data_IF_968711102827
#
_entry.id   IF_968711102827
#
_cell.length_a   1.000
_cell.length_b   1.000
_cell.length_c   1.000
_cell.angle_alpha   90.00
_cell.angle_beta   90.00
_cell.angle_gamma   90.00
#
_symmetry.space_group_name_H-M   'P 1'
#
loop_
_entity.id
_entity.type
_entity.pdbx_description
1 polymer ?
#
# COMPACT_ATOMS: atom_id res chain seq x y z
N UNK A 1 -0.66 -5.35 23.24
CA UNK A 1 -1.31 -4.48 24.94
C UNK A 1 -1.09 -3.01 24.30
N UNK A 2 -2.02 -2.60 24.63
CA UNK A 2 -2.18 -0.61 25.13
C UNK A 2 -0.89 -0.52 25.68
N UNK A 3 -0.50 0.40 25.61
CA UNK A 3 0.67 0.88 26.69
C UNK A 3 -0.63 1.70 27.45
N UNK A 4 -0.31 0.89 29.10
CA UNK A 4 -1.01 1.64 29.76
C UNK A 4 -0.58 2.68 30.34
N UNK A 5 0.31 3.28 29.85
CA UNK A 5 0.89 4.70 30.08
C UNK A 5 -0.04 5.98 29.20
N UNK A 6 -0.95 5.84 28.37
CA UNK A 6 -1.19 6.50 27.42
C UNK A 6 -2.22 6.93 28.08
N UNK A 7 -3.07 6.91 28.47
CA UNK A 7 -4.19 7.98 29.24
C UNK A 7 -3.56 8.95 30.05
N UNK A 8 -2.58 8.25 31.04
CA UNK A 8 -2.42 9.25 31.77
C UNK A 8 -1.62 10.17 31.16
N UNK A 9 -0.51 10.35 29.92
CA UNK A 9 0.29 11.21 29.69
C UNK A 9 -0.80 12.12 28.22
N UNK A 10 -2.20 11.75 28.17
CA UNK A 10 -3.14 12.17 27.28
C UNK A 10 -3.68 13.25 28.01
N UNK A 11 -4.23 12.76 29.29
CA UNK A 11 -4.86 13.69 30.36
C UNK A 11 -4.01 14.81 30.96
N UNK A 12 -2.83 14.52 31.07
CA UNK A 12 -1.79 15.65 31.11
C UNK A 12 -1.79 16.55 30.58
N UNK A 13 -1.71 16.23 29.48
CA UNK A 13 -1.30 17.09 27.71
C UNK A 13 -2.52 17.82 27.78
N UNK A 14 -3.35 17.37 27.78
CA UNK A 14 -5.03 18.27 27.63
C UNK A 14 -5.33 18.73 28.52
N UNK A 15 -4.79 18.32 29.69
CA UNK A 15 -5.28 19.17 30.83
C UNK A 15 -6.54 18.96 31.47
N UNK A 16 -6.82 17.48 31.48
CA UNK A 16 -8.30 16.67 32.02
C UNK A 16 -7.39 16.56 33.44
N UNK A 17 -8.72 17.21 34.26
CA UNK A 17 -8.65 17.17 35.98
C UNK A 17 -9.51 16.85 36.07
N UNK A 18 -9.53 16.07 37.78
CA UNK A 18 -10.84 16.13 38.29
C UNK A 18 -11.96 17.15 38.41
N UNK A 19 -11.84 18.34 37.84
CA UNK A 19 -12.65 19.21 38.23
C UNK A 19 -13.22 19.15 36.54
N UNK A 20 -12.85 18.95 35.27
CA UNK A 20 -13.15 18.70 34.17
C UNK A 20 -13.79 17.52 34.22
N UNK A 21 -13.45 15.87 34.79
CA UNK A 21 -14.49 15.22 35.08
C UNK A 21 -15.54 15.00 35.77
N UNK A 22 -15.59 16.54 36.76
CA UNK A 22 -17.15 16.36 37.72
C UNK A 22 -17.99 17.12 37.04
N UNK A 23 -17.04 17.74 35.83
CA UNK A 23 -18.48 19.09 35.31
C UNK A 23 -18.85 17.66 34.07
N UNK A 24 -18.00 17.11 33.69
CA UNK A 24 -18.91 16.01 32.27
C UNK A 24 -19.58 15.50 33.09
N UNK A 25 -19.38 14.76 34.56
CA UNK A 25 -20.71 13.94 34.78
C UNK A 25 -21.71 14.61 35.76
N UNK A 26 -21.59 15.92 36.38
CA UNK A 26 -22.81 17.09 36.18
C UNK A 26 -23.50 17.17 34.80
N UNK A 27 -22.85 17.61 33.80
CA UNK A 27 -23.71 17.67 32.46
C UNK A 27 -24.39 16.21 32.25
N UNK A 28 -23.97 15.13 32.41
CA UNK A 28 -24.32 14.02 31.92
C UNK A 28 -26.08 13.63 32.13
N UNK A 29 -26.94 14.12 33.14
CA UNK A 29 -28.05 14.00 32.88
C UNK A 29 -29.33 15.02 32.10
N UNK A 30 -28.39 15.88 31.65
CA UNK A 30 -28.79 17.44 30.95
C UNK A 30 -28.45 17.13 29.34
N UNK A 31 -27.66 16.09 29.46
CA UNK A 31 -27.56 16.36 27.92
C UNK A 31 -27.96 14.82 27.24
N UNK A 32 -28.18 14.36 27.96
CA UNK A 32 -29.13 12.76 27.78
C UNK A 32 -30.04 12.61 26.98
N UNK A 33 -30.73 13.97 27.00
CA UNK A 33 -32.31 13.77 25.84
C UNK A 33 -31.87 14.16 24.42
N UNK A 34 -30.62 14.69 24.39
CA UNK A 34 -29.97 15.53 23.13
C UNK A 34 -28.99 14.13 22.49
N UNK A 35 -29.13 12.77 23.35
CA UNK A 35 -27.73 11.89 22.66
C UNK A 35 -28.61 11.33 21.46
N UNK A 36 -30.04 11.23 21.15
CA UNK A 36 -30.96 10.33 20.01
C UNK A 36 -30.01 11.78 19.03
N UNK A 37 -30.61 12.86 18.89
CA UNK A 37 -30.77 13.94 17.90
C UNK A 37 -29.39 13.93 17.55
N UNK A 38 -28.05 13.95 18.02
CA UNK A 38 -26.46 13.64 17.82
C UNK A 38 -26.34 12.90 16.95
N UNK A 39 -26.88 11.65 17.84
CA UNK A 39 -26.99 10.18 16.90
C UNK A 39 -27.56 10.26 15.39
N UNK A 40 -28.31 10.87 15.40
CA UNK A 40 -29.07 10.82 13.92
C UNK A 40 -28.57 12.12 12.62
N UNK A 41 -28.06 13.48 13.86
CA UNK A 41 -27.24 13.94 12.49
C UNK A 41 -25.62 13.71 12.44
N UNK A 42 -25.22 12.49 13.20
CA UNK A 42 -24.15 12.11 12.57
C UNK A 42 -24.22 11.13 11.92
N UNK A 43 -25.47 9.54 11.88
CA UNK A 43 -25.12 8.99 11.12
C UNK A 43 -26.04 9.52 9.56
N UNK A 44 -27.06 10.71 9.11
CA UNK A 44 -27.09 11.48 8.65
C UNK A 44 -26.57 11.86 7.44
N UNK A 45 -25.32 12.29 8.34
CA UNK A 45 -23.83 12.84 6.85
C UNK A 45 -22.63 11.57 6.60
N UNK A 46 -22.79 10.27 7.84
CA UNK A 46 -22.34 9.32 7.00
C UNK A 46 -22.57 9.10 6.16
N UNK A 47 -23.77 8.54 5.95
CA UNK A 47 -24.84 8.02 4.79
C UNK A 47 -24.75 9.00 3.58
N UNK A 48 -24.71 10.01 3.73
CA UNK A 48 -24.07 11.08 2.66
C UNK A 48 -23.65 11.09 2.18
N UNK A 49 -22.24 10.57 2.35
CA UNK A 49 -20.27 10.48 1.79
C UNK A 49 -20.25 9.16 1.48
N UNK A 50 -20.25 8.33 0.45
CA UNK A 50 -20.09 7.45 -0.03
C UNK A 50 -19.28 6.40 0.29
N UNK A 51 -17.74 7.23 0.68
CA UNK A 51 -16.58 6.45 1.05
C UNK A 51 -17.20 5.91 2.61
N UNK A 52 -17.72 7.08 3.81
CA UNK A 52 -18.24 6.57 5.14
C UNK A 52 -19.03 5.52 4.88
N UNK A 53 -20.20 5.56 3.85
CA UNK A 53 -21.47 4.49 3.93
C UNK A 53 -20.82 3.18 3.53
N UNK A 54 -19.30 3.37 2.48
CA UNK A 54 -18.95 1.93 1.93
C UNK A 54 -19.05 0.62 3.07
N UNK A 55 -18.89 1.03 4.33
CA UNK A 55 -18.60 -0.05 5.43
C UNK A 55 -19.91 0.08 6.03
N UNK A 56 -21.05 0.37 5.85
CA UNK A 56 -22.30 -0.23 6.54
C UNK A 56 -22.99 -1.22 5.33
N UNK A 57 -23.76 -2.19 5.65
CA UNK A 57 -24.44 -3.27 4.94
C UNK A 57 -25.67 -3.31 5.26
N UNK A 58 -26.18 -2.50 5.87
CA UNK A 58 -27.88 -2.27 5.97
C UNK A 58 -28.30 -1.40 6.62
N UNK A 59 -30.11 -1.11 6.62
CA UNK A 59 -30.48 -0.01 7.74
C UNK A 59 -30.82 -0.41 9.43
N UNK A 60 -30.36 -1.59 9.33
CA UNK A 60 -30.58 -2.49 10.51
C UNK A 60 -29.19 -2.24 11.34
N UNK A 61 -28.47 -2.54 10.70
CA UNK A 61 -26.68 -2.03 10.86
C UNK A 61 -26.80 -0.43 11.42
N UNK A 62 -27.87 0.41 10.75
CA UNK A 62 -27.30 1.67 11.20
C UNK A 62 -28.23 2.20 12.35
N UNK A 63 -29.65 1.57 12.20
CA UNK A 63 -30.13 1.77 13.98
C UNK A 63 -29.62 1.25 14.84
N UNK A 64 -28.70 0.44 15.25
CA UNK A 64 -27.75 -0.85 15.99
C UNK A 64 -26.88 0.07 16.43
N UNK A 65 -26.09 0.38 15.45
CA UNK A 65 -25.17 1.32 15.73
C UNK A 65 -25.48 2.96 16.44
N UNK A 66 -26.49 3.63 15.77
CA UNK A 66 -27.12 4.82 16.52
C UNK A 66 -27.24 4.38 17.54
N UNK A 67 -27.78 3.35 18.25
CA UNK A 67 -28.19 3.03 20.12
C UNK A 67 -26.65 2.99 20.33
N UNK A 68 -25.79 2.37 19.78
CA UNK A 68 -24.57 2.00 20.18
C UNK A 68 -23.53 3.44 20.51
N UNK A 69 -23.67 4.75 19.60
CA UNK A 69 -23.34 5.75 19.76
C UNK A 69 -23.93 6.48 20.86
N UNK A 70 -25.48 6.27 20.89
CA UNK A 70 -26.18 7.04 22.18
C UNK A 70 -25.58 6.04 23.39
N UNK A 71 -25.09 4.86 23.80
CA UNK A 71 -24.59 4.45 24.69
C UNK A 71 -22.96 4.55 24.74
N UNK A 72 -22.17 5.12 23.77
CA UNK A 72 -21.00 5.88 23.95
C UNK A 72 -20.98 7.09 24.41
N UNK A 73 -22.12 7.92 23.47
CA UNK A 73 -22.39 8.95 24.46
C UNK A 73 -22.57 9.53 25.79
N UNK A 74 -23.43 8.37 26.57
CA UNK A 74 -23.78 8.24 27.82
C UNK A 74 -22.27 8.16 28.60
N UNK A 75 -21.48 7.10 28.35
CA UNK A 75 -20.26 6.57 28.80
C UNK A 75 -18.83 7.80 28.62
N UNK A 76 -19.47 8.35 28.26
CA UNK A 76 -18.57 9.88 28.07
C UNK A 76 -18.74 10.80 29.17
N UNK A 77 -20.13 11.07 29.64
CA UNK A 77 -20.26 11.98 31.17
C UNK A 77 -20.66 10.80 31.94
N UNK A 78 -20.24 9.72 32.02
CA UNK A 78 -20.80 8.89 33.10
C UNK A 78 -19.32 8.51 34.00
N UNK A 79 -18.21 8.29 33.29
CA UNK A 79 -16.65 8.03 33.96
C UNK A 79 -16.94 6.20 34.63
N UNK A 80 -15.80 6.22 35.38
CA UNK A 80 -14.96 6.43 35.40
C UNK A 80 -14.15 6.68 34.24
N UNK A 81 -13.11 7.72 34.01
CA UNK A 81 -11.97 7.68 33.21
C UNK A 81 -10.93 7.34 33.31
N UNK A 82 -11.23 5.75 33.78
CA UNK A 82 -9.34 5.10 34.31
C UNK A 82 -9.31 3.79 33.24
N UNK A 83 -8.42 3.07 33.49
CA UNK A 83 -7.95 2.03 32.41
C UNK A 83 -9.03 1.12 31.89
N UNK A 84 -9.85 1.07 32.42
CA UNK A 84 -10.85 0.56 31.98
C UNK A 84 -11.94 1.20 31.22
N UNK A 85 -12.05 2.35 31.39
CA UNK A 85 -12.41 2.80 30.17
C UNK A 85 -12.07 3.18 28.85
N UNK A 86 -10.40 3.42 28.67
CA UNK A 86 -9.56 3.22 28.33
C UNK A 86 -9.87 2.02 27.37
N UNK A 87 -9.81 0.72 27.80
CA UNK A 87 -9.81 -0.71 27.07
C UNK A 87 -11.44 -0.63 26.47
N UNK A 88 -12.04 -0.24 26.85
CA UNK A 88 -13.40 0.12 26.36
C UNK A 88 -13.43 1.07 25.12
N UNK A 89 -12.62 2.22 24.99
CA UNK A 89 -12.71 2.87 23.83
C UNK A 89 -11.32 2.41 22.87
N UNK A 90 -10.65 1.66 23.23
CA UNK A 90 -9.84 1.27 22.35
C UNK A 90 -10.12 0.03 21.72
N UNK A 91 -10.97 -0.75 22.02
CA UNK A 91 -11.79 -2.00 21.55
C UNK A 91 -13.00 -1.02 20.07
N UNK A 92 -13.64 0.21 20.46
CA UNK A 92 -13.98 0.55 19.59
C UNK A 92 -13.39 1.00 18.43
N UNK A 93 -12.14 1.79 18.48
CA UNK A 93 -10.83 1.82 17.60
C UNK A 93 -10.72 1.07 16.79
N UNK A 94 -10.10 -0.45 18.03
CA UNK A 94 -9.60 -1.79 16.95
C UNK A 94 -11.09 -2.27 16.08
N UNK A 95 -12.00 -2.24 16.18
CA UNK A 95 -13.44 -2.59 15.34
C UNK A 95 -13.37 -1.41 13.90
N UNK A 96 -13.08 -0.33 14.47
CA UNK A 96 -13.13 0.78 13.13
C UNK A 96 -12.08 0.00 12.01
N UNK A 97 -11.07 0.06 12.78
CA UNK A 97 -9.79 -0.64 12.00
C UNK A 97 -10.25 -1.81 10.93
N UNK A 98 -11.05 -3.13 11.82
CA UNK A 98 -11.11 -4.26 11.27
C UNK A 98 -12.02 -3.65 10.45
N UNK A 99 -13.13 -2.83 10.13
CA UNK A 99 -14.26 -2.89 9.17
C UNK A 99 -13.56 -1.82 7.95
N UNK A 100 -12.53 -1.98 7.96
CA UNK A 100 -11.77 -0.81 7.15
C UNK A 100 -11.75 0.89 6.79
N UNK A 101 -12.77 1.10 7.93
CA UNK A 101 -12.92 2.54 8.04
C UNK A 101 -11.71 3.41 8.05
N UNK A 102 -11.60 3.96 6.81
CA UNK A 102 -10.61 5.32 6.95
C UNK A 102 -10.35 6.27 7.88
N UNK A 103 -9.14 6.65 8.47
CA UNK A 103 -8.91 7.56 9.86
C UNK A 103 -9.78 8.73 9.53
N UNK A 104 -9.73 8.83 8.31
CA UNK A 104 -10.28 10.63 7.50
C UNK A 104 -11.41 10.91 8.33
N UNK A 105 -12.16 9.47 8.56
CA UNK A 105 -13.73 10.01 8.43
C UNK A 105 -13.94 9.48 9.99
N UNK A 106 -12.81 9.45 10.67
CA UNK A 106 -12.79 9.30 12.40
C UNK A 106 -12.79 10.75 12.80
N UNK A 107 -11.62 11.26 12.15
CA UNK A 107 -11.68 12.89 12.19
C UNK A 107 -12.91 13.83 12.11
N UNK A 108 -13.51 13.32 11.24
CA UNK A 108 -14.72 14.18 10.84
C UNK A 108 -15.99 14.10 11.61
N UNK A 109 -15.90 12.42 11.89
CA UNK A 109 -17.05 12.09 12.64
C UNK A 109 -16.99 12.60 14.64
N UNK A 110 -15.71 12.91 14.85
CA UNK A 110 -15.32 13.14 15.77
C UNK A 110 -15.79 14.80 16.06
N UNK A 111 -15.98 15.56 14.64
CA UNK A 111 -16.24 16.91 14.59
C UNK A 111 -17.86 17.20 14.88
N UNK A 112 -18.14 16.41 14.13
CA UNK A 112 -19.96 16.28 14.08
C UNK A 112 -20.38 16.12 15.35
N UNK A 113 -19.76 14.95 16.31
CA UNK A 113 -20.10 14.65 17.88
C UNK A 113 -19.72 16.15 19.03
N UNK A 114 -18.72 16.55 18.44
CA UNK A 114 -18.54 17.69 19.63
C UNK A 114 -19.67 18.80 18.83
N UNK A 115 -19.83 19.17 18.33
CA UNK A 115 -20.32 20.41 17.34
C UNK A 115 -22.06 20.06 17.85
N UNK A 116 -22.26 19.00 17.91
CA UNK A 116 -23.13 18.46 18.78
C UNK A 116 -23.57 18.59 20.66
N UNK A 117 -22.66 18.35 20.97
CA UNK A 117 -22.30 18.39 22.47
C UNK A 117 -22.08 19.90 22.68
N UNK A 118 -21.62 20.63 21.74
CA UNK A 118 -21.52 22.07 22.14
C UNK A 118 -23.03 23.15 22.15
N UNK A 119 -23.45 22.60 21.36
CA UNK A 119 -25.06 22.70 21.10
C UNK A 119 -25.81 22.61 21.85
N UNK A 120 -26.11 20.98 22.55
CA UNK A 120 -26.87 20.57 23.52
C UNK A 120 -26.06 21.46 25.08
N UNK A 121 -24.79 21.77 24.90
CA UNK A 121 -24.84 22.45 25.99
C UNK A 121 -24.86 24.06 26.55
N UNK A 122 -25.32 24.36 25.21
CA UNK A 122 -25.55 25.82 24.81
C UNK A 122 -27.26 25.83 25.49
N UNK A 123 -27.98 24.77 24.94
CA UNK A 123 -29.55 24.09 25.06
C UNK A 123 -29.60 24.55 25.92
N UNK A 124 -28.98 23.54 27.16
CA UNK A 124 -29.31 22.92 28.48
C UNK A 124 -28.82 24.64 29.32
N UNK A 125 -28.37 25.57 29.22
CA UNK A 125 -27.44 26.48 29.92
C UNK A 125 -28.46 26.91 30.87
N UNK A 126 -28.03 26.82 32.15
CA UNK A 126 -29.15 27.83 33.35
C UNK A 126 -27.85 28.12 33.85
N UNK A 127 -28.42 29.15 35.02
CA UNK A 127 -27.20 29.61 35.80
C UNK A 127 -26.33 28.83 36.45
N UNK A 128 -25.13 28.94 35.96
CA UNK A 128 -23.75 28.68 36.17
C UNK A 128 -23.59 27.45 35.79
N UNK A 129 -23.96 26.95 34.49
CA UNK A 129 -24.03 25.66 33.80
C UNK A 129 -23.90 26.41 31.89
N UNK A 130 -23.13 26.01 31.41
CA UNK A 130 -22.68 26.11 29.83
C UNK A 130 -21.39 27.40 30.08
N UNK A 131 -20.97 27.24 30.87
CA UNK A 131 -19.72 27.69 31.09
C UNK A 131 -19.11 27.37 29.95
N UNK A 132 -17.80 28.71 30.18
CA UNK A 132 -15.87 28.03 29.15
C UNK A 132 -15.68 26.82 29.42
N UNK A 133 -15.54 26.68 30.58
CA UNK A 133 -14.41 25.21 31.45
C UNK A 133 -15.71 24.35 30.88
N UNK A 134 -17.18 24.46 31.44
CA UNK A 134 -18.00 23.17 30.68
C UNK A 134 -17.64 22.78 28.92
N UNK A 135 -17.91 23.82 28.26
CA UNK A 135 -17.27 23.62 26.87
C UNK A 135 -15.83 22.89 26.39
N UNK A 136 -15.03 23.64 27.65
CA UNK A 136 -13.78 23.06 27.67
C UNK A 136 -13.79 21.77 28.13
N UNK A 137 -13.96 21.03 29.04
CA UNK A 137 -13.94 19.86 29.53
C UNK A 137 -14.83 18.99 28.57
N UNK A 138 -15.86 19.24 27.42
CA UNK A 138 -16.49 18.77 26.22
C UNK A 138 -15.24 18.88 25.12
N UNK A 139 -14.43 19.45 25.35
CA UNK A 139 -12.95 19.69 24.25
C UNK A 139 -12.30 18.19 24.69
N UNK A 140 -11.80 18.79 25.93
CA UNK A 140 -10.97 17.88 26.23
C UNK A 140 -10.95 16.16 26.07
N UNK A 141 -12.01 15.94 26.46
CA UNK A 141 -12.67 14.68 26.40
C UNK A 141 -13.22 14.05 24.93
N UNK A 142 -13.21 15.08 24.09
CA UNK A 142 -13.32 14.48 22.65
C UNK A 142 -12.17 14.35 22.02
N UNK A 143 -10.62 15.11 22.39
CA UNK A 143 -9.54 15.10 22.19
C UNK A 143 -8.87 13.80 23.00
N UNK A 144 -9.22 13.41 24.38
CA UNK A 144 -8.89 12.08 24.44
C UNK A 144 -9.51 10.85 24.02
N UNK A 145 -10.82 10.57 23.07
CA UNK A 145 -11.36 10.01 22.85
C UNK A 145 -11.16 9.41 21.19
N UNK A 146 -10.81 10.59 20.77
CA UNK A 146 -10.09 10.83 19.42
C UNK A 146 -8.99 10.18 19.41
N UNK A 147 -7.54 10.68 19.71
CA UNK A 147 -6.19 10.47 20.54
C UNK A 147 -6.42 8.75 20.96
N UNK A 148 -7.67 8.24 21.48
CA UNK A 148 -7.05 6.59 21.84
C UNK A 148 -7.84 5.80 20.51
N UNK A 149 -8.54 6.25 19.63
CA UNK A 149 -8.79 5.80 18.47
C UNK A 149 -7.99 5.86 17.66
N UNK A 150 -7.24 6.88 17.48
CA UNK A 150 -6.08 7.12 16.46
C UNK A 150 -5.29 5.76 16.93
N UNK A 151 -4.72 6.37 18.10
CA UNK A 151 -3.81 4.61 18.62
C UNK A 151 -4.07 3.51 18.05
N UNK A 152 -4.87 2.80 18.12
CA UNK A 152 -5.16 1.75 17.59
C UNK A 152 -4.84 1.44 15.75
N UNK A 153 -5.20 2.80 14.94
CA UNK A 153 -4.49 2.95 13.79
C UNK A 153 -3.43 2.56 13.61
N UNK A 154 -2.52 3.63 14.56
CA UNK A 154 -1.22 3.13 14.69
C UNK A 154 -0.75 1.57 14.47
N UNK A 155 -1.12 1.38 15.56
CA UNK A 155 -0.76 0.01 16.26
C UNK A 155 -1.13 -1.18 15.30
N UNK A 156 -2.41 -0.91 14.29
CA UNK A 156 -2.71 -2.16 13.48
C UNK A 156 -1.62 -1.90 12.33
N UNK A 157 -1.19 -0.82 11.60
CA UNK A 157 -0.44 -0.36 10.68
C UNK A 157 0.78 -0.89 10.92
N UNK A 158 1.59 -0.81 12.60
CA UNK A 158 2.72 -1.31 12.78
C UNK A 158 2.63 -2.76 12.55
N UNK A 159 1.62 -3.25 13.65
CA UNK A 159 1.22 -5.00 13.39
C UNK A 159 1.57 -5.26 12.14
N UNK A 160 0.94 -4.91 11.02
CA UNK A 160 0.83 -5.20 9.63
C UNK A 160 2.00 -5.05 8.86
N UNK A 161 3.00 -3.77 9.37
CA UNK A 161 4.47 -3.77 8.70
C UNK A 161 5.35 -4.92 9.58
N UNK A 162 5.41 -5.10 10.48
CA UNK A 162 5.96 -5.88 11.18
C UNK A 162 5.84 -7.50 11.07
N UNK A 163 5.09 -7.89 10.75
CA UNK A 163 4.29 -8.96 10.32
C UNK A 163 4.43 -9.30 8.84
N UNK A 164 4.38 -8.45 7.93
CA UNK A 164 5.03 -8.55 6.64
C UNK A 164 6.61 -8.69 6.21
N UNK A 165 7.39 -7.36 7.27
CA UNK A 165 8.90 -7.76 7.35
C UNK A 165 9.49 -8.99 8.03
N UNK A 166 8.50 -9.67 9.15
CA UNK A 166 8.75 -11.02 9.54
C UNK A 166 8.57 -12.29 8.78
N UNK A 167 7.71 -12.37 7.86
CA UNK A 167 6.98 -12.96 6.73
C UNK A 167 8.25 -13.17 6.16
N UNK A 168 8.75 -11.66 5.28
CA UNK A 168 9.79 -11.91 4.40
C UNK A 168 10.95 -12.10 4.89
N UNK A 169 11.34 -11.75 6.05
CA UNK A 169 12.76 -12.36 6.72
C UNK A 169 12.90 -13.97 6.95
N UNK A 170 11.72 -14.61 7.27
CA UNK A 170 11.47 -16.19 7.41
C UNK A 170 11.97 -16.73 6.32
N UNK A 171 11.30 -16.10 5.29
CA UNK A 171 10.76 -16.64 3.96
C UNK A 171 12.66 -16.31 3.50
N UNK A 172 12.86 -15.12 3.44
CA UNK A 172 14.16 -14.96 3.07
C UNK A 172 15.46 -15.84 3.86
N UNK A 173 15.49 -16.00 4.90
CA UNK A 173 16.34 -17.39 5.34
C UNK A 173 16.09 -18.66 4.67
N UNK A 174 15.04 -18.82 4.86
CA UNK A 174 14.62 -20.63 4.37
C UNK A 174 15.04 -20.59 2.58
N UNK A 175 14.90 -19.73 2.18
CA UNK A 175 14.51 -19.75 0.89
C UNK A 175 16.18 -19.54 0.26
N UNK A 176 17.02 -18.89 0.90
CA UNK A 176 18.75 -18.69 0.63
C UNK A 176 19.24 -20.35 0.40
N UNK A 177 19.00 -21.24 1.42
CA UNK A 177 19.36 -22.56 1.42
C UNK A 177 19.12 -23.48 0.47
N UNK A 178 17.34 -23.65 -0.03
CA UNK A 178 16.55 -24.08 -0.62
C UNK A 178 16.39 -23.41 -2.20
N UNK A 179 16.87 -22.15 -2.50
CA UNK A 179 17.82 -21.57 -3.89
C UNK A 179 18.76 -22.10 -4.89
N UNK A 180 19.68 -22.33 -3.74
CA UNK A 180 20.87 -23.38 -4.26
C UNK A 180 20.49 -24.91 -4.53
N UNK A 181 19.80 -25.33 -4.00
CA UNK A 181 18.84 -26.99 -4.13
C UNK A 181 18.52 -26.82 -4.98
N UNK A 182 17.70 -25.77 -5.38
CA UNK A 182 16.15 -25.83 -6.04
C UNK A 182 17.29 -25.78 -7.90
N UNK A 183 18.19 -24.47 -7.42
CA UNK A 183 18.75 -24.66 -9.03
C UNK A 183 19.43 -25.41 -9.42
N UNK A 184 20.17 -26.15 -8.74
CA UNK A 184 21.06 -27.35 -9.22
C UNK A 184 20.56 -28.60 -9.79
N UNK A 185 19.22 -28.98 -9.44
CA UNK A 185 18.46 -29.56 -10.34
C UNK A 185 17.86 -29.20 -11.96
N UNK A 186 17.79 -27.84 -11.72
CA UNK A 186 17.00 -27.09 -12.83
C UNK A 186 18.27 -26.73 -13.89
N UNK A 187 19.63 -26.47 -13.40
CA UNK A 187 20.66 -26.58 -14.39
C UNK A 187 21.17 -27.92 -14.79
N UNK A 188 20.91 -29.35 -13.81
CA UNK A 188 21.17 -30.46 -14.52
C UNK A 188 20.43 -30.76 -15.57
N UNK A 189 18.88 -30.43 -15.59
CA UNK A 189 18.22 -30.93 -16.58
C UNK A 189 18.15 -29.96 -17.59
N UNK A 190 18.76 -28.81 -17.80
CA UNK A 190 19.09 -27.63 -18.35
C UNK A 190 19.65 -28.54 -19.76
N UNK A 191 21.42 -29.07 -18.58
CA UNK A 191 22.03 -29.48 -19.32
C UNK A 191 21.81 -30.65 -19.92
N UNK A 192 21.19 -31.89 -19.87
CA UNK A 192 20.20 -32.51 -20.40
C UNK A 192 19.59 -32.79 -21.17
N UNK A 193 18.52 -31.74 -21.44
CA UNK A 193 18.04 -30.97 -22.55
C UNK A 193 19.07 -30.55 -23.92
N UNK A 194 20.05 -29.94 -23.55
CA UNK A 194 20.80 -29.61 -24.52
C UNK A 194 21.83 -30.66 -24.84
N UNK A 195 22.34 -31.77 -23.99
CA UNK A 195 22.66 -32.91 -24.84
C UNK A 195 21.41 -33.74 -25.58
N UNK A 196 20.34 -33.62 -25.14
CA UNK A 196 19.35 -34.06 -26.17
C UNK A 196 18.69 -33.54 -27.34
N UNK A 197 19.21 -32.02 -27.05
CA UNK A 197 19.15 -31.26 -28.42
C UNK A 197 20.01 -31.97 -29.17
N UNK A 198 21.60 -31.68 -29.11
CA UNK A 198 22.39 -32.31 -29.53
C UNK A 198 22.45 -33.55 -30.31
N UNK A 199 22.26 -34.14 -29.82
CA UNK A 199 21.66 -35.89 -30.40
C UNK A 199 20.62 -36.01 -31.07
N UNK A 200 19.26 -35.17 -31.18
CA UNK A 200 18.62 -35.15 -32.16
C UNK A 200 18.89 -34.71 -33.47
N UNK A 201 20.15 -34.21 -33.44
CA UNK A 201 20.34 -33.60 -34.56
C UNK A 201 20.93 -34.32 -35.42
N UNK A 202 21.38 -35.70 -34.78
CA UNK A 202 22.17 -36.89 -35.80
C UNK A 202 21.17 -38.30 -36.23
N UNK A 203 19.82 -37.59 -35.53
CA UNK A 203 17.96 -38.47 -36.16
C UNK A 203 17.85 -38.11 -37.89
N UNK A 204 18.15 -39.13 -38.12
CA UNK A 204 17.72 -39.26 -39.99
C UNK A 204 16.69 -38.87 -40.32
N UNK A 205 15.80 -39.25 -39.66
CA UNK A 205 14.47 -38.89 -39.86
C UNK A 205 14.06 -37.66 -39.39
N UNK A 206 14.07 -36.59 -40.81
CA UNK A 206 13.68 -35.24 -40.41
C UNK A 206 11.99 -35.05 -39.35
N UNK A 207 11.05 -35.76 -40.04
CA UNK A 207 10.02 -35.63 -38.98
C UNK A 207 10.12 -35.49 -37.26
N UNK A 208 11.19 -37.04 -37.40
CA UNK A 208 11.01 -37.42 -35.67
C UNK A 208 12.00 -36.32 -35.05
N UNK A 209 13.70 -35.48 -35.90
CA UNK A 209 14.07 -34.53 -35.46
C UNK A 209 13.26 -33.20 -35.17
N UNK A 210 12.32 -32.73 -36.01
CA UNK A 210 11.82 -31.79 -35.59
C UNK A 210 10.89 -31.90 -34.47
N UNK A 211 10.42 -32.86 -34.68
CA UNK A 211 9.64 -33.07 -33.03
C UNK A 211 9.96 -33.22 -32.08
N UNK A 212 11.40 -33.93 -31.99
CA UNK A 212 12.39 -33.57 -30.51
C UNK A 212 13.00 -32.61 -30.36
N UNK A 213 13.76 -31.84 -31.36
CA UNK A 213 13.61 -30.32 -31.33
C UNK A 213 12.59 -29.46 -30.25
N UNK A 214 11.53 -29.91 -31.11
CA UNK A 214 10.29 -28.62 -30.61
C UNK A 214 9.53 -29.13 -29.41
N UNK A 215 9.67 -30.45 -28.62
CA UNK A 215 9.72 -30.62 -27.45
C UNK A 215 10.77 -30.12 -26.42
N UNK A 216 11.84 -30.62 -26.52
CA UNK A 216 12.83 -29.83 -26.17
C UNK A 216 13.02 -28.50 -25.67
N UNK A 217 12.56 -28.01 -26.81
CA UNK A 217 12.37 -26.33 -27.00
C UNK A 217 11.49 -25.88 -25.77
N UNK A 218 10.24 -26.57 -25.92
CA UNK A 218 9.26 -25.94 -24.98
C UNK A 218 10.03 -26.56 -23.38
N UNK A 219 10.69 -27.60 -23.30
CA UNK A 219 10.80 -27.68 -21.58
C UNK A 219 11.81 -27.25 -21.27
N UNK A 220 13.15 -26.47 -21.97
CA UNK A 220 13.71 -25.57 -22.07
C UNK A 220 13.23 -24.31 -21.70
N UNK A 221 12.19 -23.72 -22.43
CA UNK A 221 11.77 -22.46 -22.00
C UNK A 221 10.75 -22.46 -20.63
N UNK A 222 10.11 -23.77 -20.30
CA UNK A 222 10.01 -23.85 -18.79
C UNK A 222 10.94 -23.71 -17.82
N UNK A 223 11.92 -24.74 -17.89
CA UNK A 223 12.94 -24.26 -17.17
C UNK A 223 13.37 -22.93 -16.85
N UNK A 224 13.26 -22.40 -17.84
CA UNK A 224 14.28 -20.74 -17.70
C UNK A 224 13.21 -20.21 -16.90
N UNK A 225 11.70 -20.52 -17.25
CA UNK A 225 10.65 -19.55 -16.42
C UNK A 225 10.57 -19.83 -15.29
N UNK A 226 10.72 -21.51 -14.81
CA UNK A 226 11.14 -21.83 -12.87
C UNK A 226 12.39 -20.93 -12.68
N UNK A 227 13.80 -20.96 -13.46
CA UNK A 227 14.42 -20.35 -12.82
C UNK A 227 14.52 -18.56 -11.93
N UNK A 228 13.40 -17.76 -13.61
CA UNK A 228 12.97 -16.64 -13.41
C UNK A 228 12.43 -16.55 -12.43
N UNK A 229 11.26 -16.94 -12.01
CA UNK A 229 10.18 -17.40 -10.84
C UNK A 229 11.62 -17.21 -9.22
N UNK A 230 12.13 -18.51 -9.35
CA UNK A 230 12.67 -18.63 -8.44
C UNK A 230 13.87 -17.44 -8.13
N UNK A 231 14.46 -17.22 -9.21
CA UNK A 231 15.71 -15.63 -8.59
C UNK A 231 14.29 -14.63 -8.34
N UNK A 232 13.25 -14.05 -8.96
CA UNK A 232 12.30 -12.96 -8.18
C UNK A 232 12.10 -13.22 -7.10
N UNK A 233 11.62 -14.68 -6.80
CA UNK A 233 11.23 -14.66 -5.22
C UNK A 233 12.19 -14.77 -4.15
N UNK A 234 13.29 -15.16 -4.59
CA UNK A 234 14.79 -14.65 -4.06
C UNK A 234 15.08 -13.34 -3.86
N UNK A 235 14.71 -12.70 -4.73
CA UNK A 235 15.14 -10.93 -4.62
C UNK A 235 13.88 -10.57 -3.69
N UNK A 236 12.74 -11.18 -3.54
CA UNK A 236 11.78 -10.43 -2.85
C UNK A 236 12.03 -10.85 -1.56
N UNK A 237 12.59 -12.27 -1.21
CA UNK A 237 12.70 -12.57 0.48
C UNK A 237 13.87 -12.13 0.70
N UNK A 238 14.82 -11.83 0.00
CA UNK A 238 16.11 -10.83 0.82
C UNK A 238 15.90 -9.70 1.27
N UNK A 239 15.86 -9.50 2.55
CA UNK A 239 16.06 -8.59 3.15
C UNK A 239 17.68 -7.84 3.25
N UNK A 240 18.08 -7.77 2.21
CA UNK A 240 19.08 -6.80 2.35
C UNK A 240 19.12 -4.99 2.54
N UNK A 241 20.22 -5.12 3.60
CA UNK A 241 21.11 -3.33 3.31
C UNK A 241 20.95 -2.98 2.06
N UNK A 242 20.31 -1.49 1.39
CA UNK A 242 20.66 -1.18 0.40
C UNK A 242 22.27 -0.68 0.70
N UNK A 243 23.79 -0.80 -0.41
CA UNK A 243 24.35 -0.18 -0.32
C UNK A 243 24.28 1.16 -1.38
N UNK A 244 23.89 2.20 -1.02
CA UNK A 244 23.86 3.14 -2.34
C UNK A 244 25.02 3.96 -2.15
N UNK A 245 24.95 4.11 -3.54
CA UNK A 245 26.29 5.04 -4.08
C UNK A 245 25.75 6.02 -5.31
N UNK A 246 26.20 7.35 -5.24
CA UNK A 246 26.85 8.33 -5.90
C UNK A 246 26.21 7.98 -7.12
N UNK A 247 25.12 8.51 -7.72
CA UNK A 247 25.00 7.58 -9.49
C UNK A 247 24.10 8.93 -10.06
N UNK A 248 24.82 9.04 -11.73
CA UNK A 248 23.53 9.37 -12.61
C UNK A 248 22.31 8.92 -12.84
N UNK A 249 21.36 9.56 -12.56
CA UNK A 249 19.72 9.03 -12.92
C UNK A 249 20.03 8.70 -14.12
N UNK A 250 20.27 9.62 -15.10
CA UNK A 250 19.52 9.86 -16.63
C UNK A 250 20.59 8.65 -17.26
N UNK A 251 22.14 8.84 -16.61
CA UNK A 251 22.60 7.51 -17.53
C UNK A 251 22.53 6.15 -17.18
N UNK A 252 22.04 5.76 -15.83
CA UNK A 252 21.40 4.64 -15.55
C UNK A 252 20.06 4.15 -15.95
N UNK A 253 19.35 5.01 -16.74
CA UNK A 253 18.53 5.26 -17.50
C UNK A 253 19.04 4.39 -19.00
N UNK A 254 19.47 5.05 -19.62
CA UNK A 254 19.86 5.53 -21.12
C UNK A 254 20.52 4.01 -20.48
N UNK A 255 21.65 3.28 -19.58
CA UNK A 255 22.21 2.23 -20.13
C UNK A 255 21.39 0.80 -20.04
N UNK A 256 20.61 0.84 -19.10
CA UNK A 256 18.94 -0.11 -19.25
C UNK A 256 18.34 -0.25 -20.55
N UNK A 257 18.08 1.30 -21.08
CA UNK A 257 17.27 1.11 -22.25
C UNK A 257 18.43 0.67 -23.76
N UNK A 258 19.43 1.00 -23.63
CA UNK A 258 20.85 0.52 -24.69
C UNK A 258 20.73 -1.00 -24.36
N UNK A 259 20.47 -1.38 -23.27
CA UNK A 259 20.87 -2.83 -23.17
C UNK A 259 19.89 -3.65 -23.85
N UNK A 260 18.49 -2.86 -23.87
CA UNK A 260 16.68 -3.41 -24.34
C UNK A 260 16.81 -3.19 -25.73
N UNK A 261 17.00 -2.14 -26.29
CA UNK A 261 16.86 -1.85 -27.52
C UNK A 261 17.04 -2.71 -28.31
N UNK A 262 18.34 -3.87 -28.79
CA UNK A 262 18.25 -5.33 -29.95
C UNK A 262 16.66 -5.66 -29.66
N UNK A 263 16.24 -6.06 -28.16
CA UNK A 263 14.90 -7.11 -27.82
C UNK A 263 13.83 -6.37 -28.96
N UNK A 264 13.46 -4.98 -28.51
CA UNK A 264 12.42 -3.87 -28.33
C UNK A 264 12.04 -4.06 -30.39
N UNK A 265 13.25 -3.67 -30.81
CA UNK A 265 13.63 -3.62 -32.18
C UNK A 265 13.22 -4.66 -33.10
N UNK A 266 13.45 -6.19 -32.79
CA UNK A 266 13.15 -7.52 -33.24
C UNK A 266 11.71 -7.62 -33.05
N UNK A 267 11.05 -6.94 -31.98
CA UNK A 267 9.93 -7.21 -31.83
C UNK A 267 8.83 -6.04 -32.55
N UNK A 268 9.52 -5.27 -33.51
CA UNK A 268 8.91 -4.42 -34.13
C UNK A 268 8.09 -3.17 -33.36
N UNK A 269 8.75 -3.09 -32.03
CA UNK A 269 8.06 -2.21 -30.72
C UNK A 269 9.05 -0.80 -31.26
N UNK A 270 7.80 0.61 -31.73
CA UNK A 270 8.14 2.10 -31.58
C UNK A 270 8.66 2.47 -30.03
N UNK A 271 10.21 2.62 -29.79
CA UNK A 271 10.23 3.12 -28.54
C UNK A 271 10.71 4.51 -28.90
N UNK A 272 10.20 5.35 -27.57
CA UNK A 272 10.38 6.35 -27.81
C UNK A 272 11.03 6.60 -26.59
N UNK A 273 12.30 7.44 -26.66
CA UNK A 273 13.33 7.62 -25.45
C UNK A 273 13.00 9.23 -25.17
N UNK A 274 12.26 9.83 -24.27
CA UNK A 274 11.87 11.31 -23.89
C UNK A 274 12.49 11.53 -22.43
N UNK A 275 14.05 11.19 -22.54
CA UNK A 275 14.61 11.75 -20.74
C UNK A 275 15.44 12.88 -21.17
N UNK A 276 14.77 13.29 -19.94
CA UNK A 276 15.35 15.32 -19.10
C UNK A 276 16.68 14.93 -19.16
N UNK A 277 17.52 15.89 -19.74
CA UNK A 277 18.59 15.96 -20.75
C UNK A 277 19.32 16.45 -19.49
N UNK A 278 19.08 16.59 -18.37
CA UNK A 278 19.60 17.49 -17.01
C UNK A 278 20.29 16.41 -16.19
N UNK A 279 21.59 16.51 -16.01
CA UNK A 279 22.08 15.39 -15.01
C UNK A 279 21.70 15.32 -14.02
N UNK A 280 21.08 13.87 -13.08
CA UNK A 280 20.41 14.19 -11.85
C UNK A 280 21.12 13.12 -10.89
N UNK A 281 21.63 13.47 -9.85
CA UNK A 281 22.95 13.03 -9.28
C UNK A 281 21.64 12.37 -8.32
N UNK A 282 21.67 10.75 -7.60
CA UNK A 282 20.98 10.52 -6.78
C UNK A 282 22.13 9.31 -5.97
N UNK A 283 21.77 9.20 -4.66
CA UNK A 283 22.41 8.30 -3.96
C UNK A 283 21.30 7.28 -3.76
N UNK A 284 22.09 5.83 -4.86
CA UNK A 284 21.04 4.40 -4.62
C UNK A 284 21.86 3.01 -5.21
N UNK A 285 21.30 2.17 -4.71
CA UNK A 285 22.06 0.88 -5.36
C UNK A 285 21.51 0.77 -6.66
N UNK A 286 22.27 0.85 -7.73
CA UNK A 286 22.74 1.15 -9.24
C UNK A 286 21.22 -0.08 -9.62
N UNK A 287 22.41 -1.20 -9.44
CA UNK A 287 22.16 -2.42 -9.95
C UNK A 287 20.35 -2.74 -9.55
N UNK A 288 20.02 -2.15 -8.06
CA UNK A 288 18.58 -2.35 -8.08
C UNK A 288 17.13 -1.47 -8.85
N UNK A 289 18.07 -0.51 -8.94
CA UNK A 289 17.31 0.87 -10.31
C UNK A 289 17.15 0.21 -11.51
N UNK A 290 18.19 -0.29 -11.48
CA UNK A 290 18.57 -1.24 -12.99
C UNK A 290 17.13 -2.24 -12.63
N UNK A 291 17.10 -2.82 -12.14
CA UNK A 291 16.02 -3.99 -11.87
C UNK A 291 14.53 -3.77 -11.91
N UNK A 292 14.33 -2.33 -11.26
CA UNK A 292 13.30 -1.45 -11.32
C UNK A 292 12.67 -1.39 -12.64
N UNK A 293 13.39 -0.54 -13.86
CA UNK A 293 13.26 0.30 -15.02
C UNK A 293 12.87 -1.31 -15.59
N UNK A 294 14.27 -2.15 -15.77
CA UNK A 294 13.91 -3.36 -16.47
C UNK A 294 12.64 -4.08 -16.23
N UNK A 295 12.28 -4.09 -15.10
CA UNK A 295 10.90 -4.95 -14.50
C UNK A 295 10.14 -4.03 -15.36
N UNK A 296 9.48 -2.49 -15.54
CA UNK A 296 8.74 -1.35 -15.53
C UNK A 296 8.47 -1.84 -17.75
N UNK A 297 10.06 -2.26 -18.27
CA UNK A 297 10.09 -2.23 -19.81
C UNK A 297 9.60 -3.65 -20.00
N UNK A 298 10.23 -4.60 -19.47
CA UNK A 298 9.80 -5.76 -19.45
C UNK A 298 8.14 -5.91 -19.23
N UNK A 299 7.39 -5.26 -18.33
CA UNK A 299 6.04 -5.14 -18.27
C UNK A 299 5.31 -4.63 -19.48
N UNK A 300 5.50 -3.84 -19.91
CA UNK A 300 5.14 -2.66 -21.19
C UNK A 300 5.41 -3.31 -22.49
N UNK A 301 6.66 -4.27 -23.03
CA UNK A 301 7.23 -5.13 -24.14
C UNK A 301 5.50 -6.28 -24.09
N UNK A 302 5.01 -6.69 -22.80
CA UNK A 302 4.38 -7.77 -22.85
C UNK A 302 2.90 -7.37 -23.11
N UNK A 303 3.19 -6.26 -22.78
CA UNK A 303 1.80 -5.63 -22.51
C UNK A 303 1.32 -4.96 -24.41
N UNK A 304 1.80 -5.11 -25.24
CA UNK A 304 1.80 -4.37 -25.97
C UNK A 304 2.08 -5.55 -27.41
N UNK A 305 2.21 -6.69 -26.81
CA UNK A 305 3.05 -7.84 -27.78
C UNK A 305 1.58 -8.22 -28.75
N UNK A 306 0.57 -7.94 -28.72
CA UNK A 306 -0.26 -8.15 -29.79
C UNK A 306 -0.88 -6.95 -30.15
N UNK A 307 -0.65 -6.01 -30.23
CA UNK A 307 -0.90 -4.80 -30.49
C UNK A 307 -0.28 -4.62 -31.93
N UNK A 308 -1.40 -4.10 -32.63
CA UNK A 308 -1.06 -3.64 -34.31
C UNK A 308 0.02 -2.94 -34.33
N UNK A 309 0.23 -1.85 -33.77
CA UNK A 309 1.34 -0.94 -33.63
C UNK A 309 1.57 -0.40 -32.10
N UNK A 310 3.09 -1.06 -31.74
CA UNK A 310 3.23 -1.17 -30.77
C UNK A 310 4.02 -0.15 -30.02
N UNK A 311 4.19 0.90 -29.25
CA UNK A 311 4.73 1.63 -29.01
C UNK A 311 4.83 1.78 -27.62
N UNK A 312 6.26 2.01 -27.29
CA UNK A 312 7.02 2.62 -25.74
C UNK A 312 7.53 3.50 -25.42
N UNK A 313 6.82 4.70 -24.17
CA UNK A 313 7.59 5.47 -24.10
C UNK A 313 8.47 5.49 -22.91
N UNK A 314 9.87 5.88 -22.63
CA UNK A 314 10.24 6.06 -21.43
C UNK A 314 10.16 7.42 -21.14
N UNK A 315 9.89 8.00 -20.19
CA UNK A 315 10.23 9.24 -19.65
C UNK A 315 10.89 9.49 -18.37
N UNK A 316 11.85 10.47 -18.20
CA UNK A 316 12.40 10.69 -16.61
C UNK A 316 12.27 12.31 -16.35
N UNK A 317 12.08 12.88 -15.25
CA UNK A 317 12.19 14.06 -14.81
C UNK A 317 12.06 14.24 -13.41
N UNK A 318 12.69 15.36 -12.90
CA UNK A 318 12.26 16.10 -11.47
C UNK A 318 11.35 16.64 -11.36
N UNK A 319 10.49 15.83 -10.34
CA UNK A 319 9.16 16.84 -9.46
C UNK A 319 9.67 17.45 -8.37
N UNK A 320 9.27 18.25 -7.76
CA UNK A 320 8.19 19.36 -6.85
C UNK A 320 9.01 18.19 -5.61
N UNK A 321 9.77 18.82 -4.48
CA UNK A 321 10.27 18.39 -3.42
C UNK A 321 11.63 17.34 -3.82
N UNK A 322 11.91 17.63 -4.69
CA UNK A 322 13.27 17.06 -5.00
C UNK A 322 13.25 15.67 -4.73
N UNK A 323 12.49 15.27 -5.87
CA UNK A 323 12.05 13.90 -6.54
C UNK A 323 12.30 13.44 -8.12
N UNK A 324 12.97 12.47 -8.35
CA UNK A 324 13.01 12.17 -10.08
C UNK A 324 12.31 11.09 -10.05
N UNK A 325 11.06 11.02 -10.66
CA UNK A 325 10.53 10.42 -11.53
C UNK A 325 11.23 9.45 -12.71
N UNK A 326 10.60 8.30 -12.99
CA UNK A 326 10.91 7.75 -14.30
C UNK A 326 9.09 6.81 -14.75
N UNK A 327 8.80 7.15 -15.87
CA UNK A 327 7.82 6.35 -16.40
C UNK A 327 7.93 5.54 -17.59
N UNK A 328 7.28 4.40 -17.72
CA UNK A 328 7.48 3.82 -18.88
C UNK A 328 6.08 3.86 -19.29
N UNK A 329 5.48 4.28 -20.54
CA UNK A 329 4.05 4.38 -20.90
C UNK A 329 4.12 3.94 -22.32
N UNK A 330 2.76 2.26 -22.09
CA UNK A 330 2.48 1.88 -23.46
C UNK A 330 1.26 1.72 -23.74
N UNK A 331 0.95 1.59 -25.10
CA UNK A 331 -0.41 1.63 -25.47
C UNK A 331 -0.99 0.48 -25.82
N UNK A 332 -0.61 -0.41 -24.93
CA UNK A 332 -1.29 -1.98 -24.93
C UNK A 332 -3.09 -1.95 -24.25
N UNK A 333 -3.30 -2.88 -23.75
CA UNK A 333 -5.18 -3.09 -23.73
C UNK A 333 -5.08 -1.45 -22.33
N UNK A 334 -3.93 -1.86 -21.17
CA UNK A 334 -4.54 -0.66 -20.26
C UNK A 334 -4.63 -1.95 -19.38
N UNK A 335 -5.12 -1.07 -17.51
CA UNK A 335 -5.50 -1.70 -16.49
C UNK A 335 -6.73 -1.44 -15.52
N UNK A 336 -7.42 -2.10 -15.64
CA UNK A 336 -8.63 -1.36 -14.50
C UNK A 336 -8.22 -1.27 -13.13
N UNK A 337 -9.27 -0.66 -12.82
CA UNK A 337 -9.06 0.85 -11.63
C UNK A 337 -8.44 -0.42 -10.13
N UNK A 338 -9.22 -1.24 -10.30
CA UNK A 338 -9.23 -2.65 -9.55
C UNK A 338 -7.67 -3.09 -8.92
N UNK A 339 -7.11 -4.07 -10.89
CA UNK A 339 -5.95 -4.22 -10.97
C UNK A 339 -5.53 -3.46 -10.63
N UNK A 340 -5.19 -2.08 -10.76
CA UNK A 340 -4.37 -1.19 -10.76
C UNK A 340 -3.82 -0.50 -9.13
N UNK A 341 -5.36 -0.84 -8.62
CA UNK A 341 -5.06 -1.04 -6.71
C UNK A 341 -4.42 -1.51 -6.01
N UNK A 342 -4.01 -3.02 -6.51
CA UNK A 342 -3.60 -4.13 -5.99
C UNK A 342 -2.32 -4.52 -6.69
N UNK A 343 -2.18 -3.93 -7.87
CA UNK A 343 -0.92 -4.03 -9.14
C UNK A 343 0.65 -4.73 -8.38
N UNK A 344 0.46 -3.72 -7.22
CA UNK A 344 2.05 -4.21 -6.31
C UNK A 344 1.81 -5.00 -5.27
N UNK A 345 0.67 -5.66 -4.95
CA UNK A 345 0.64 -7.03 -4.38
C UNK A 345 1.57 -8.29 -4.58
N UNK A 346 1.85 -8.74 -4.09
CA UNK A 346 2.74 -10.08 -4.53
C UNK A 346 1.82 -10.91 -5.32
N UNK A 347 1.98 -12.18 -6.32
CA UNK A 347 1.62 -12.97 -6.73
C UNK A 347 0.14 -12.37 -7.27
N UNK A 348 -0.03 -10.78 -7.56
CA UNK A 348 -1.36 -10.35 -8.55
C UNK A 348 -0.65 -10.07 -10.02
N UNK A 349 -1.70 -10.61 -10.88
CA UNK A 349 -1.03 -10.77 -12.53
C UNK A 349 -2.24 -11.15 -13.20
N UNK A 350 -2.66 -10.45 -14.64
CA UNK A 350 -3.82 -10.89 -15.05
C UNK A 350 -3.48 -11.54 -16.32
N UNK A 351 -1.69 -12.02 -16.66
CA UNK A 351 -1.41 -12.61 -17.98
C UNK A 351 -1.34 -13.98 -17.66
N UNK A 352 -1.69 -14.74 -18.65
CA UNK A 352 -1.46 -16.71 -18.09
C UNK A 352 0.19 -17.20 -18.25
N UNK A 353 0.95 -16.35 -18.40
CA UNK A 353 2.51 -16.92 -18.12
C UNK A 353 3.08 -15.73 -17.09
N UNK A 354 2.23 -14.58 -16.67
CA UNK A 354 2.97 -13.84 -15.55
C UNK A 354 3.01 -14.12 -14.12
N UNK A 355 3.98 -13.93 -13.31
CA UNK A 355 4.46 -14.10 -12.16
C UNK A 355 3.96 -13.64 -11.21
N UNK A 356 3.16 -12.85 -11.17
CA UNK A 356 3.06 -11.63 -10.22
C UNK A 356 3.81 -10.84 -8.96
N UNK A 357 5.43 -11.28 -9.61
CA UNK A 357 6.13 -10.77 -8.46
C UNK A 357 6.86 -9.26 -9.21
N UNK A 358 7.13 -9.07 -10.26
CA UNK A 358 7.87 -8.10 -11.05
C UNK A 358 7.20 -6.81 -10.00
N UNK A 359 5.92 -6.32 -10.55
CA UNK A 359 5.81 -4.74 -9.74
C UNK A 359 5.86 -5.38 -8.38
N UNK A 360 5.49 -5.86 -7.64
CA UNK A 360 6.22 -6.04 -6.14
C UNK A 360 7.82 -5.63 -5.74
N UNK A 361 8.13 -6.44 -6.75
CA UNK A 361 9.91 -6.12 -6.58
C UNK A 361 10.31 -5.12 -6.83
N UNK A 362 9.18 -4.20 -7.74
CA UNK A 362 9.81 -2.67 -7.94
C UNK A 362 9.14 -1.97 -6.89
N UNK A 363 7.92 -2.24 -6.32
CA UNK A 363 7.63 -1.62 -5.24
C UNK A 363 8.52 -1.37 -3.86
N UNK A 364 9.26 -2.47 -3.22
CA UNK A 364 10.18 -3.04 -2.27
C UNK A 364 11.67 -2.49 -2.97
N UNK A 365 12.15 -2.58 -4.23
CA UNK A 365 13.17 -1.71 -3.86
C UNK A 365 12.87 -0.05 -3.99
N UNK A 366 12.07 0.43 -4.60
CA UNK A 366 11.72 1.68 -4.45
C UNK A 366 11.17 2.54 -2.93
N UNK A 367 10.64 1.65 -2.31
CA UNK A 367 10.46 1.67 -0.75
C UNK A 367 11.82 1.42 -0.05
N UNK A 368 12.78 0.73 -0.46
CA UNK A 368 13.79 0.84 0.36
C UNK A 368 14.76 1.85 0.22
N UNK A 369 14.79 2.66 -0.82
CA UNK A 369 15.10 3.72 -1.45
C UNK A 369 14.57 5.28 -0.94
N UNK A 370 13.59 5.11 0.07
CA UNK A 370 12.70 6.18 0.84
C UNK A 370 11.36 6.97 -0.57
N UNK A 371 11.37 5.75 -2.02
CA UNK A 371 10.29 6.62 -3.05
C UNK A 371 9.24 6.02 -2.78
N UNK A 372 8.39 5.72 -3.98
CA UNK A 372 6.97 5.33 -4.08
C UNK A 372 7.17 4.72 -5.58
N UNK A 373 5.84 4.09 -6.25
CA UNK A 373 6.02 3.94 -7.24
C UNK A 373 3.87 3.71 -7.47
N UNK A 374 3.58 4.04 -8.65
CA UNK A 374 1.98 4.08 -9.02
C UNK A 374 2.27 3.57 -10.59
N UNK A 375 0.93 2.76 -10.53
CA UNK A 375 0.18 2.34 -12.21
C UNK A 375 -1.02 2.81 -12.35
N UNK A 376 -1.24 3.38 -13.57
CA UNK A 376 -2.40 4.09 -13.79
C UNK A 376 -2.82 3.39 -15.45
N UNK A 377 -3.93 3.98 -16.16
CA UNK A 377 -4.64 3.89 -16.91
C UNK A 377 -3.85 4.81 -18.17
N UNK A 378 -3.46 4.67 -19.29
CA UNK A 378 -3.21 5.94 -19.89
C UNK A 378 -4.05 6.72 -20.43
N UNK A 379 -3.99 8.23 -20.42
CA UNK A 379 -4.40 8.96 -20.93
C UNK A 379 -5.68 8.83 -22.54
N UNK A 380 -4.54 8.24 -22.85
CA UNK A 380 -4.83 8.14 -24.53
C UNK A 380 -5.11 6.17 -24.79
N UNK A 381 -5.35 5.52 -23.97
CA UNK A 381 -5.39 4.12 -23.65
C UNK A 381 -4.39 3.63 -22.80
N UNK A 382 -3.64 2.05 -23.11
CA UNK A 382 -2.18 1.71 -22.47
C UNK A 382 -2.15 1.75 -20.93
N UNK A 383 -0.95 1.63 -20.33
CA UNK A 383 -0.50 1.74 -18.84
C UNK A 383 0.25 2.70 -18.80
N UNK A 384 0.74 3.71 -17.82
CA UNK A 384 1.29 4.29 -17.61
C UNK A 384 2.19 3.82 -15.89
N UNK A 385 3.17 2.97 -15.80
CA UNK A 385 4.06 3.04 -14.86
C UNK A 385 5.29 3.40 -14.39
N UNK A 386 4.79 4.05 -13.25
CA UNK A 386 6.18 5.11 -12.89
C UNK A 386 6.56 4.84 -11.89
N UNK A 387 7.65 4.99 -11.30
CA UNK A 387 8.40 5.17 -9.82
C UNK A 387 8.74 6.26 -9.54
N UNK A 388 9.50 6.83 -8.81
CA UNK A 388 9.86 8.11 -8.04
C UNK A 388 11.13 7.90 -6.68
N UNK A 389 12.19 8.43 -6.95
CA UNK A 389 12.93 8.10 -5.41
C UNK A 389 13.62 9.49 -5.12
N UNK A 390 14.05 9.66 -3.81
CA UNK A 390 14.28 11.41 -3.12
C UNK A 390 15.99 11.52 -4.33
N UNK A 391 15.79 13.03 -4.39
CA UNK A 391 17.25 13.24 -4.85
C UNK A 391 18.23 13.66 -3.31
N UNK A 392 19.45 13.16 -3.89
CA UNK A 392 20.27 13.35 -2.84
C UNK A 392 20.29 15.03 -2.80
N UNK A 393 19.71 15.72 -1.27
CA UNK A 393 20.51 16.80 -1.02
C UNK A 393 21.75 17.13 -1.04
N UNK A 394 22.44 18.26 -1.07
CA UNK A 394 23.89 18.26 -0.84
C UNK A 394 23.75 18.54 0.72
#
# INVERSE_FOLDING_TARGET
MADSSLLPVLRAFVGFDEDSARRLQAMGPRLEPHYHEIADAFYEAVLADPGARSVLTSDEQVRRLQGTLTGWLQGVFTGPYDEAYFEKRSRIGRMHVKVGLEQRYMLAAMNLVRVGLHHAVMQTAQDGVGTFEDHRAVDQICEIELALMLETYREDYVLKKTAEAESLAVMGRLTAGLAHEIRNPLNAAKLQLDVLSRNAESVQDPSTRRRILRRTKLVQGELYRLSVLLDDFLNLARARRLVPVRCDACALVTEVVELRRPEIESRGIEFINDLESRSCELVAERDRLKQVINNLITNAVEAVAECRQPVIRITSRRLPNDRWEVAVLDNGPGVSSEVAGRAFESFVTTKDAGTGLGLAIVKRIVDLHGGGADLRAGSKGGTRASFWIPIASD
#
